data_IF_925996152114
#
_entry.id   IF_925996152114
#
_cell.length_a   1.000
_cell.length_b   1.000
_cell.length_c   1.000
_cell.angle_alpha   90.00
_cell.angle_beta   90.00
_cell.angle_gamma   90.00
#
_symmetry.space_group_name_H-M   'P 1'
#
loop_
_entity.id
_entity.type
_entity.pdbx_description
1 polymer ?
#
# COMPACT_ATOMS: atom_id res chain seq x y z
N UNK A 1 -23.99 -2.52 7.52
CA UNK A 1 -22.53 -2.26 7.28
C UNK A 1 -21.53 -2.26 7.84
N UNK A 2 -20.32 -3.20 7.82
CA UNK A 2 -19.19 -2.72 8.91
C UNK A 2 -18.14 -2.32 8.05
N UNK A 3 -17.62 -1.23 8.85
CA UNK A 3 -16.29 -0.37 8.34
C UNK A 3 -14.94 -0.67 8.82
N UNK A 4 -14.43 -1.40 8.74
CA UNK A 4 -13.23 -2.10 8.65
C UNK A 4 -11.77 -0.88 9.35
N UNK A 5 -11.49 -0.59 10.01
CA UNK A 5 -10.28 0.38 10.31
C UNK A 5 -9.09 -0.09 11.52
N UNK A 6 -8.13 0.77 10.86
CA UNK A 6 -6.61 0.18 11.74
C UNK A 6 -6.29 2.08 12.31
N UNK A 7 -6.12 2.54 13.84
CA UNK A 7 -5.57 3.46 13.84
C UNK A 7 -3.83 3.66 13.47
N UNK A 8 -3.36 2.61 12.85
CA UNK A 8 -2.17 2.46 12.94
C UNK A 8 -1.68 3.07 11.43
N UNK A 9 -2.84 3.20 10.52
CA UNK A 9 -2.79 3.73 8.99
C UNK A 9 -2.79 5.01 9.07
N UNK A 10 -2.92 5.70 10.51
CA UNK A 10 -2.32 7.54 10.66
C UNK A 10 -1.01 7.62 11.14
N UNK A 11 -0.22 6.72 11.30
CA UNK A 11 0.81 7.20 11.65
C UNK A 11 1.88 7.59 10.10
N UNK A 12 1.75 6.85 8.55
CA UNK A 12 2.45 7.61 7.47
C UNK A 12 1.71 8.65 7.50
N UNK A 13 2.57 9.91 7.23
CA UNK A 13 2.66 11.01 6.86
C UNK A 13 3.68 11.85 6.49
N UNK A 14 3.98 11.55 5.11
CA UNK A 14 5.52 12.35 4.59
C UNK A 14 4.50 13.88 4.56
N UNK A 15 5.74 14.27 4.16
CA UNK A 15 5.51 15.42 4.40
C UNK A 15 5.92 16.23 2.57
N UNK A 16 6.47 15.28 1.84
CA UNK A 16 6.45 16.00 0.59
C UNK A 16 6.66 15.07 -0.32
N UNK A 17 6.55 15.55 -1.54
CA UNK A 17 6.44 14.36 -3.14
C UNK A 17 6.79 15.44 -4.18
N UNK A 18 7.56 14.86 -5.19
CA UNK A 18 7.82 15.75 -6.49
C UNK A 18 6.67 15.33 -7.33
N UNK A 19 5.73 16.78 -7.98
CA UNK A 19 5.02 16.66 -8.63
C UNK A 19 5.59 17.92 -9.53
N UNK A 20 5.47 18.02 -11.07
CA UNK A 20 5.89 18.39 -12.26
C UNK A 20 7.02 19.02 -11.72
N UNK A 21 7.82 18.51 -11.58
CA UNK A 21 9.16 19.19 -11.25
C UNK A 21 9.50 20.06 -9.98
N UNK A 22 8.66 19.93 -8.76
CA UNK A 22 8.19 20.79 -7.78
C UNK A 22 8.69 20.00 -6.90
N UNK A 23 9.00 19.96 -5.54
CA UNK A 23 8.68 19.41 -4.31
C UNK A 23 7.22 20.33 -3.25
N UNK A 24 6.25 19.75 -3.50
CA UNK A 24 5.11 20.42 -3.02
C UNK A 24 4.67 19.34 -1.61
N UNK A 25 3.83 19.88 -0.80
CA UNK A 25 3.25 19.11 0.11
C UNK A 25 2.60 17.42 -0.47
N UNK A 26 2.60 16.92 0.84
CA UNK A 26 2.12 15.33 0.22
C UNK A 26 0.59 15.36 0.41
N UNK A 27 -0.31 15.13 -0.95
CA UNK A 27 -1.66 15.19 -0.88
C UNK A 27 -2.74 13.79 0.17
N UNK A 28 -1.61 12.94 0.03
CA UNK A 28 -2.39 11.53 0.97
C UNK A 28 -2.25 12.02 2.68
N UNK A 29 -2.35 12.58 2.64
CA UNK A 29 -2.69 12.86 4.29
C UNK A 29 -3.55 12.06 5.12
N UNK A 30 -3.29 11.77 6.36
CA UNK A 30 -3.94 11.28 7.59
C UNK A 30 -5.44 12.06 7.81
N UNK A 31 -5.67 12.86 7.63
CA UNK A 31 -6.66 13.60 7.28
C UNK A 31 -7.76 13.12 6.69
N UNK A 32 -7.58 12.53 5.08
CA UNK A 32 -8.46 12.23 4.75
C UNK A 32 -9.07 10.60 5.41
N UNK A 33 -8.09 9.77 6.10
CA UNK A 33 -9.04 8.73 6.58
C UNK A 33 -9.75 8.71 8.20
N UNK A 34 -9.42 10.03 8.58
CA UNK A 34 -10.35 10.80 9.56
C UNK A 34 -11.34 11.49 8.70
N UNK A 35 -11.48 11.93 7.70
CA UNK A 35 -12.91 12.36 7.10
C UNK A 35 -13.27 11.17 6.92
N UNK A 36 -12.69 10.22 6.02
CA UNK A 36 -14.08 9.11 5.95
C UNK A 36 -14.26 8.14 6.98
N UNK A 37 -13.61 8.42 8.07
CA UNK A 37 -14.54 7.37 9.19
C UNK A 37 -15.37 7.91 9.79
N UNK A 38 -15.51 9.52 9.80
CA UNK A 38 -16.38 10.40 9.98
C UNK A 38 -17.78 10.18 9.15
N UNK A 39 -17.54 10.23 7.98
CA UNK A 39 -18.50 9.89 6.79
C UNK A 39 -19.20 8.32 7.16
N UNK A 40 -18.17 7.45 7.45
CA UNK A 40 -18.94 6.17 7.68
C UNK A 40 -19.49 5.88 8.75
N UNK A 41 -19.48 6.83 10.27
CA UNK A 41 -20.25 7.07 11.20
C UNK A 41 -21.55 7.48 10.68
N UNK A 42 -21.44 8.88 10.37
CA UNK A 42 -22.52 9.28 9.71
C UNK A 42 -23.61 8.36 8.95
N UNK A 43 -23.14 7.64 8.06
CA UNK A 43 -23.96 6.66 7.26
C UNK A 43 -24.28 5.42 8.08
N UNK A 44 -24.05 5.62 9.10
CA UNK A 44 -24.37 4.46 10.33
C UNK A 44 -23.37 2.83 9.87
N UNK A 45 -23.00 2.90 9.85
CA UNK A 45 -21.57 1.91 9.25
C UNK A 45 -20.93 1.72 11.17
N UNK A 46 -20.84 0.82 11.01
CA UNK A 46 -20.32 -0.16 11.85
C UNK A 46 -18.79 -0.33 12.04
N UNK A 47 -18.21 0.59 12.94
CA UNK A 47 -16.65 0.57 12.88
C UNK A 47 -16.05 -0.61 13.81
N UNK A 48 -15.45 -1.08 12.88
CA UNK A 48 -14.88 -2.57 13.37
C UNK A 48 -12.89 -2.77 13.45
N UNK A 49 -12.41 -2.92 14.20
CA UNK A 49 -10.66 -2.83 14.08
C UNK A 49 -10.60 -3.79 13.08
N UNK A 50 -9.45 -3.53 12.38
CA UNK A 50 -8.52 -4.82 11.97
C UNK A 50 -7.91 -5.68 12.44
N UNK A 51 -7.84 -7.16 11.60
CA UNK A 51 -7.98 -7.85 12.37
C UNK A 51 -6.02 -7.93 12.31
N UNK A 52 -5.12 -8.80 13.42
CA UNK A 52 -3.74 -8.75 12.75
C UNK A 52 -3.50 -10.48 12.03
N UNK A 53 -2.63 -9.69 11.16
CA UNK A 53 -2.45 -11.58 10.12
C UNK A 53 -0.62 -11.53 10.13
N UNK A 54 -0.13 -12.37 9.79
CA UNK A 54 1.08 -12.64 9.57
C UNK A 54 1.62 -11.88 8.30
N UNK A 55 2.45 -10.67 8.43
CA UNK A 55 3.32 -10.47 7.23
C UNK A 55 3.27 -11.22 5.88
N UNK A 56 3.78 -12.59 6.39
CA UNK A 56 3.85 -13.28 5.06
C UNK A 56 2.54 -13.56 3.96
N UNK A 57 1.33 -12.90 4.76
CA UNK A 57 0.41 -13.37 3.83
C UNK A 57 0.36 -12.37 2.89
N UNK A 58 1.25 -11.31 2.82
CA UNK A 58 1.46 -10.24 1.71
C UNK A 58 2.12 -10.60 0.08
N UNK A 59 2.99 -11.60 0.58
CA UNK A 59 3.69 -12.88 -0.68
C UNK A 59 2.81 -13.41 -1.22
N UNK A 60 1.29 -13.64 -1.10
CA UNK A 60 0.20 -14.30 -1.72
C UNK A 60 0.31 -13.53 -3.27
N UNK A 61 0.61 -12.19 -2.99
CA UNK A 61 0.60 -10.90 -4.39
C UNK A 61 2.02 -10.44 -4.30
N UNK A 62 2.71 -9.94 -4.01
CA UNK A 62 3.79 -9.18 -3.86
C UNK A 62 5.07 -9.92 -3.62
N UNK A 63 6.07 -9.84 -4.10
CA UNK A 63 7.24 -10.17 -4.33
C UNK A 63 8.07 -10.30 -2.48
N UNK A 64 8.37 -11.79 -2.68
CA UNK A 64 8.93 -11.50 -1.48
C UNK A 64 10.04 -10.44 -0.95
N UNK A 65 11.13 -10.31 -1.89
CA UNK A 65 12.25 -9.19 -1.89
C UNK A 65 11.90 -7.60 -1.84
N UNK A 66 10.54 -7.51 -2.63
CA UNK A 66 9.85 -6.63 -2.24
C UNK A 66 9.55 -6.40 -0.71
N UNK A 67 8.62 -6.96 -0.23
CA UNK A 67 8.05 -6.80 1.14
C UNK A 67 9.19 -6.71 1.69
N UNK A 68 10.24 -7.78 1.89
CA UNK A 68 11.30 -7.33 2.85
C UNK A 68 11.99 -6.00 2.49
N UNK A 69 12.09 -5.61 0.92
CA UNK A 69 12.61 -4.07 0.65
C UNK A 69 11.86 -2.79 1.74
N UNK A 70 10.32 -2.92 1.51
CA UNK A 70 9.01 -2.11 2.23
C UNK A 70 9.98 -1.96 3.97
N UNK A 71 9.67 -3.46 4.68
CA UNK A 71 10.43 -3.70 6.12
C UNK A 71 11.42 -2.62 6.38
N UNK A 72 12.46 -2.86 5.43
CA UNK A 72 13.96 -2.37 6.07
C UNK A 72 13.99 -1.16 5.84
N UNK A 73 13.67 -0.73 4.48
CA UNK A 73 14.27 0.71 3.37
C UNK A 73 14.32 1.49 4.14
N UNK A 74 13.32 2.27 5.47
CA UNK A 74 13.50 3.31 6.42
C UNK A 74 14.57 3.13 7.12
N UNK A 75 14.65 2.24 8.07
CA UNK A 75 15.92 1.57 8.61
C UNK A 75 17.46 1.90 7.59
N UNK A 76 17.19 1.47 7.23
CA UNK A 76 18.70 1.51 6.04
C UNK A 76 18.95 2.80 5.73
N UNK A 77 18.32 3.72 5.58
CA UNK A 77 18.32 4.65 4.48
C UNK A 77 18.57 5.87 5.92
N UNK A 78 18.22 6.11 7.06
CA UNK A 78 18.57 6.51 8.12
C UNK A 78 19.85 6.33 8.54
N UNK A 79 20.86 5.28 8.27
CA UNK A 79 22.24 5.04 8.39
C UNK A 79 23.21 5.82 6.98
N UNK A 80 22.52 6.23 6.50
CA UNK A 80 23.29 7.49 5.34
C UNK A 80 23.56 8.75 5.95
N UNK A 81 24.85 9.19 5.79
CA UNK A 81 24.98 10.65 6.69
C UNK A 81 24.15 11.48 5.74
N UNK A 82 23.88 12.49 6.14
CA UNK A 82 22.91 13.48 5.69
C UNK A 82 21.83 13.18 5.01
N UNK A 83 21.15 12.27 5.27
CA UNK A 83 20.06 11.65 4.73
C UNK A 83 18.88 12.54 5.62
N UNK A 84 18.07 12.65 4.11
CA UNK A 84 16.44 13.28 4.43
C UNK A 84 15.70 12.56 4.80
N UNK A 85 14.92 13.25 5.98
CA UNK A 85 13.80 12.19 7.24
C UNK A 85 13.26 11.30 6.01
N UNK A 86 12.59 11.30 5.02
CA UNK A 86 12.15 10.22 4.04
C UNK A 86 12.92 9.67 2.43
N UNK A 87 13.01 8.60 2.49
CA UNK A 87 13.52 8.01 1.23
C UNK A 87 13.36 8.11 0.25
N UNK A 88 13.02 8.87 -0.66
CA UNK A 88 12.62 9.09 -1.77
C UNK A 88 13.43 8.57 -2.86
N UNK A 89 13.25 8.07 -4.16
CA UNK A 89 14.21 7.47 -5.07
C UNK A 89 14.65 8.76 -5.95
N UNK A 90 16.04 8.12 -6.35
CA UNK A 90 16.53 9.36 -7.26
C UNK A 90 16.95 8.79 -8.18
N UNK A 91 17.41 7.43 -8.78
CA UNK A 91 17.61 6.72 -9.46
C UNK A 91 16.60 5.82 -9.68
N UNK A 92 16.83 5.32 -11.62
CA UNK A 92 15.73 4.32 -12.14
C UNK A 92 16.76 3.73 -12.91
N UNK A 93 16.36 2.38 -12.85
CA UNK A 93 16.73 1.32 -13.54
C UNK A 93 16.46 1.63 -15.38
N UNK A 94 17.22 1.60 -15.84
CA UNK A 94 17.44 2.07 -17.58
C UNK A 94 17.36 0.43 -18.54
N UNK A 95 17.82 -0.53 -17.64
CA UNK A 95 17.84 -1.64 -18.19
C UNK A 95 17.14 -2.66 -16.95
N UNK A 96 17.08 -4.13 -17.39
CA UNK A 96 16.69 -5.26 -16.58
C UNK A 96 17.80 -5.34 -15.59
N UNK A 97 17.51 -5.14 -14.39
CA UNK A 97 18.94 -5.34 -13.05
C UNK A 97 18.56 -6.74 -13.07
N UNK A 98 19.75 -7.40 -13.41
CA UNK A 98 20.43 -8.93 -13.14
C UNK A 98 20.86 -9.06 -11.85
N UNK A 99 21.39 -8.42 -11.00
CA UNK A 99 21.80 -8.62 -9.52
C UNK A 99 21.01 -7.43 -8.83
N UNK A 100 20.78 -8.37 -7.72
CA UNK A 100 20.25 -7.37 -6.57
C UNK A 100 20.93 -6.34 -6.05
N UNK A 101 20.76 -4.88 -6.62
CA UNK A 101 21.36 -3.87 -5.54
C UNK A 101 21.89 -3.80 -4.36
N UNK A 102 22.93 -3.42 -4.00
CA UNK A 102 23.24 -3.48 -2.32
C UNK A 102 22.81 -2.33 -1.46
N UNK A 103 23.28 -1.16 -2.26
CA UNK A 103 22.94 0.29 -1.78
C UNK A 103 21.20 0.72 -2.09
N UNK A 104 20.61 1.02 -0.77
CA UNK A 104 19.65 1.32 -0.22
C UNK A 104 19.04 2.06 -1.57
N UNK A 105 19.55 2.89 -2.47
CA UNK A 105 19.27 4.01 -3.25
C UNK A 105 19.03 3.52 -4.29
N UNK A 106 19.74 2.67 -4.82
CA UNK A 106 19.53 1.87 -5.87
C UNK A 106 18.49 0.82 -6.09
N UNK A 107 18.02 0.26 -4.80
CA UNK A 107 16.91 -0.39 -4.73
C UNK A 107 15.90 0.09 -4.29
N UNK A 108 15.70 1.38 -3.78
CA UNK A 108 14.51 2.60 -4.30
C UNK A 108 14.00 2.66 -5.43
N UNK A 109 15.50 2.95 -6.59
CA UNK A 109 14.94 3.27 -7.67
C UNK A 109 14.14 1.69 -8.36
N UNK A 110 14.44 0.57 -7.97
CA UNK A 110 14.29 -0.77 -7.97
C UNK A 110 12.95 -0.61 -7.88
N UNK A 111 12.30 -0.44 -6.90
CA UNK A 111 11.11 -0.84 -6.04
C UNK A 111 10.10 0.73 -5.88
N UNK A 112 10.69 1.23 -6.64
CA UNK A 112 9.69 2.33 -6.27
C UNK A 112 9.81 2.97 -7.92
N UNK A 113 8.24 2.92 -8.12
CA UNK A 113 8.17 3.49 -10.09
C UNK A 113 8.34 5.00 -9.82
N UNK A 114 7.59 5.73 -9.26
CA UNK A 114 7.44 7.39 -9.28
C UNK A 114 7.99 8.34 -8.09
N UNK A 115 8.27 9.31 -7.81
CA UNK A 115 8.66 9.76 -6.52
C UNK A 115 7.35 10.45 -5.86
N UNK A 116 6.18 9.75 -6.24
CA UNK A 116 5.26 9.71 -5.28
C UNK A 116 4.95 9.65 -3.91
N UNK A 117 5.63 8.11 -4.08
CA UNK A 117 5.76 6.96 -2.60
C UNK A 117 6.80 7.14 -1.65
N UNK A 118 7.00 8.48 -1.12
CA UNK A 118 8.00 8.76 -0.17
C UNK A 118 7.72 7.43 1.01
N UNK A 119 9.13 6.63 1.61
CA UNK A 119 8.99 5.97 2.43
C UNK A 119 9.19 6.53 4.00
N UNK A 120 8.88 7.06 4.77
CA UNK A 120 8.93 7.50 6.12
C UNK A 120 8.68 6.12 6.97
N UNK A 121 9.73 6.47 8.58
CA UNK A 121 9.83 5.16 9.47
C UNK A 121 7.97 4.81 9.66
N UNK A 122 7.26 5.40 9.98
CA UNK A 122 5.76 4.60 9.75
C UNK A 122 5.29 4.22 8.91
N UNK A 123 5.77 4.24 7.38
CA UNK A 123 5.36 3.88 6.07
C UNK A 123 4.97 2.29 6.07
N UNK A 124 6.02 1.58 6.64
CA UNK A 124 5.70 -0.44 7.13
C UNK A 124 4.95 -0.70 7.61
N UNK A 125 4.85 0.15 8.97
CA UNK A 125 3.49 -0.03 9.57
C UNK A 125 2.29 0.26 9.29
N UNK A 126 1.93 1.22 8.52
CA UNK A 126 0.93 1.83 8.04
C UNK A 126 0.20 1.32 6.92
N UNK A 127 0.69 0.78 5.87
CA UNK A 127 0.75 0.28 5.03
C UNK A 127 0.66 -0.84 5.10
N UNK A 128 0.77 -2.04 6.13
CA UNK A 128 1.10 -3.22 6.80
C UNK A 128 -0.61 -3.00 7.22
N UNK A 129 -0.77 -2.61 8.20
CA UNK A 129 -2.22 -2.05 8.77
C UNK A 129 -3.58 -1.81 7.96
N UNK A 130 -3.18 -0.98 6.42
CA UNK A 130 -4.00 -0.97 5.63
C UNK A 130 -4.23 -2.33 4.96
N UNK A 131 -3.09 -3.02 4.27
CA UNK A 131 -3.58 -4.22 3.75
C UNK A 131 -4.27 -5.61 4.33
N UNK A 132 -3.56 -5.30 6.14
CA UNK A 132 -4.59 -6.20 6.61
C UNK A 132 -5.90 -5.57 6.89
N UNK A 133 -6.47 -4.49 6.81
CA UNK A 133 -8.38 -3.87 7.12
C UNK A 133 -8.96 -4.47 5.52
N UNK A 134 -8.24 -4.62 4.61
CA UNK A 134 -8.59 -5.33 3.07
C UNK A 134 -8.74 -6.58 3.51
N UNK A 135 -7.43 -7.41 4.15
CA UNK A 135 -8.15 -8.67 4.42
C UNK A 135 -8.99 -8.74 5.14
N UNK A 136 -9.17 -8.18 6.50
CA UNK A 136 -10.13 -8.35 7.16
C UNK A 136 -11.62 -8.14 6.60
N UNK A 137 -11.77 -7.03 6.05
CA UNK A 137 -13.10 -6.91 5.01
C UNK A 137 -13.29 -8.39 4.03
N UNK A 138 -12.27 -8.67 2.89
CA UNK A 138 -12.71 -10.26 2.48
C UNK A 138 -12.45 -11.29 2.91
N UNK A 139 -12.11 -11.95 4.55
CA UNK A 139 -12.48 -12.44 5.45
C UNK A 139 -14.00 -12.56 6.26
N UNK A 140 -14.67 -11.39 6.05
CA UNK A 140 -15.84 -11.10 6.81
C UNK A 140 -16.71 -10.94 5.96
N UNK A 141 -16.46 -11.06 4.74
CA UNK A 141 -17.53 -11.50 3.23
C UNK A 141 -16.99 -12.90 3.34
N UNK A 142 -16.23 -13.28 3.40
CA UNK A 142 -16.67 -14.80 3.05
C UNK A 142 -17.12 -15.70 4.61
N UNK A 143 -16.78 -15.20 5.21
CA UNK A 143 -17.80 -15.27 6.50
C UNK A 143 -19.88 -14.98 6.25
N UNK A 144 -19.92 -14.19 5.24
CA UNK A 144 -21.01 -14.33 4.81
C UNK A 144 -21.97 -12.76 4.87
N UNK A 145 -20.85 -11.87 5.54
CA UNK A 145 -20.90 -10.22 5.42
C UNK A 145 -21.51 -10.17 4.09
N UNK A 146 -22.53 -9.70 3.11
CA UNK A 146 -22.26 -9.30 1.87
C UNK A 146 -22.09 -7.82 1.60
N UNK A 147 -21.75 -7.08 2.47
CA UNK A 147 -20.83 -6.02 2.34
C UNK A 147 -19.81 -5.43 3.20
N UNK A 148 -18.91 -5.01 3.16
CA UNK A 148 -18.11 -4.74 4.23
C UNK A 148 -17.04 -3.16 3.44
N UNK A 149 -16.74 -2.30 4.36
CA UNK A 149 -16.03 -1.45 3.40
C UNK A 149 -15.27 -1.55 4.45
N UNK A 150 -13.62 -1.89 3.75
CA UNK A 150 -12.39 -1.53 3.93
C UNK A 150 -11.66 0.26 4.04
N UNK A 151 -11.65 0.76 5.42
CA UNK A 151 -11.13 2.07 5.20
C UNK A 151 -9.55 2.13 4.99
N UNK A 152 -8.70 1.68 4.00
CA UNK A 152 -7.67 1.34 3.50
C UNK A 152 -6.74 3.00 3.62
N UNK A 153 -6.01 2.93 4.10
CA UNK A 153 -4.97 3.93 4.05
C UNK A 153 -3.66 4.10 4.64
N UNK A 154 -2.11 3.42 3.85
CA UNK A 154 -2.16 4.33 2.66
C UNK A 154 -3.15 3.34 1.27
N UNK A 155 -3.47 4.15 0.27
CA UNK A 155 -4.14 3.09 -0.78
C UNK A 155 -2.84 2.41 -1.43
N UNK A 156 -3.48 1.25 -2.53
CA UNK A 156 -2.75 0.16 -3.08
C UNK A 156 -2.78 0.05 -4.48
N UNK A 157 -3.95 0.66 -5.30
CA UNK A 157 -4.20 -0.06 -6.66
C UNK A 157 -2.93 0.29 -7.74
N UNK A 158 -1.45 1.53 -7.28
CA UNK A 158 -0.61 1.86 -8.17
C UNK A 158 0.71 0.55 -7.21
N UNK A 159 0.36 -0.12 -6.45
CA UNK A 159 1.68 -1.04 -6.09
C UNK A 159 1.45 -2.64 -7.13
N UNK A 160 2.20 -2.38 -7.82
CA UNK A 160 2.42 -3.72 -8.31
C UNK A 160 2.98 -4.77 -7.69
N UNK A 161 3.26 -6.55 -8.14
CA UNK A 161 3.96 -7.19 -7.47
C UNK A 161 5.62 -6.97 -6.72
N UNK A 162 5.79 -6.26 -7.65
CA UNK A 162 7.11 -5.81 -6.60
C UNK A 162 7.53 -4.45 -7.16
N UNK A 163 6.87 -3.22 -6.99
CA UNK A 163 7.13 -1.72 -6.93
C UNK A 163 5.72 -0.88 -6.45
N UNK A 164 6.58 -0.10 -5.77
CA UNK A 164 5.50 0.85 -4.54
C UNK A 164 5.28 1.84 -5.92
N UNK A 165 4.16 2.67 -5.96
CA UNK A 165 4.00 4.20 -6.74
C UNK A 165 2.63 4.86 -6.84
N UNK A 166 2.53 5.86 -6.83
CA UNK A 166 1.16 6.69 -6.90
C UNK A 166 0.42 6.45 -5.25
N UNK A 167 1.58 7.16 -4.21
CA UNK A 167 1.52 6.94 -3.15
C UNK A 167 0.65 5.26 -2.33
N UNK A 168 0.84 4.52 -3.25
CA UNK A 168 0.75 2.82 -2.99
C UNK A 168 1.90 2.10 -2.38
N UNK A 169 2.08 1.09 -1.47
CA UNK A 169 2.77 0.38 -1.11
C UNK A 169 2.64 -1.12 -0.80
N UNK A 170 1.61 -1.58 -0.63
CA UNK A 170 0.99 -2.56 -0.57
C UNK A 170 -0.59 -2.76 -1.59
N UNK A 171 -0.88 -3.62 -2.44
CA UNK A 171 -1.84 -3.52 -3.22
C UNK A 171 -3.07 -4.03 -2.32
N UNK A 172 -3.66 -3.67 -1.44
CA UNK A 172 -4.84 -4.07 -0.75
C UNK A 172 -6.09 -5.17 -1.24
N UNK A 173 -6.42 -4.07 -2.90
CA UNK A 173 -7.27 -4.95 -3.23
C UNK A 173 -6.96 -6.02 -3.93
N UNK A 174 -5.72 -6.15 -4.60
CA UNK A 174 -5.19 -7.16 -4.79
C UNK A 174 -5.28 -8.36 -4.03
N UNK A 175 -4.39 -7.87 -2.40
CA UNK A 175 -4.50 -8.98 -1.46
C UNK A 175 -6.31 -9.19 -0.83
N UNK A 176 -7.05 -8.68 -1.22
CA UNK A 176 -8.14 -8.88 -0.41
C UNK A 176 -9.05 -9.51 -1.80
N UNK A 177 -8.37 -9.56 -3.02
CA UNK A 177 -9.14 -10.14 -4.07
C UNK A 177 -8.34 -12.19 -4.19
N UNK A 178 -7.48 -11.44 -3.87
CA UNK A 178 -6.61 -12.75 -3.87
C UNK A 178 -6.95 -14.03 -2.55
N UNK A 179 -7.43 -13.13 -1.81
CA UNK A 179 -7.97 -13.70 -0.07
C UNK A 179 -9.85 -14.60 -0.58
N UNK A 180 -9.95 -13.35 -1.43
CA UNK A 180 -11.46 -14.12 -1.65
C UNK A 180 -11.25 -15.19 -2.69
N UNK A 181 -10.39 -15.01 -3.92
CA UNK A 181 -10.17 -16.47 -4.56
C UNK A 181 -9.48 -17.93 -4.23
N UNK A 182 -9.16 -17.77 -2.78
CA UNK A 182 -8.77 -19.27 -1.83
C UNK A 182 -10.25 -19.64 -1.78
N UNK A 183 -11.46 -18.87 -1.85
CA UNK A 183 -12.95 -19.97 -1.54
C UNK A 183 -14.16 -19.52 -2.41
N UNK A 184 -13.50 -18.78 -3.24
CA UNK A 184 -14.70 -18.35 -4.96
C UNK A 184 -13.71 -18.42 -6.19
N UNK A 185 -14.13 -19.37 -6.99
CA UNK A 185 -13.42 -19.63 -8.37
C UNK A 185 -13.35 -18.34 -9.39
N UNK A 186 -14.13 -17.48 -9.17
CA UNK A 186 -14.17 -16.05 -9.97
C UNK A 186 -14.33 -14.84 -9.06
N UNK A 187 -13.31 -14.08 -8.87
CA UNK A 187 -13.37 -12.89 -8.53
C UNK A 187 -13.31 -11.75 -9.39
N UNK A 188 -14.05 -10.48 -9.40
CA UNK A 188 -13.91 -9.40 -10.42
C UNK A 188 -13.42 -8.01 -9.23
N UNK A 189 -12.41 -7.19 -10.22
CA UNK A 189 -12.33 -6.27 -9.15
C UNK A 189 -12.15 -4.91 -10.65
N UNK A 190 -13.86 -3.95 -9.97
CA UNK A 190 -14.10 -2.90 -10.53
C UNK A 190 -13.49 -1.66 -9.86
N UNK A 191 -12.40 -1.09 -10.38
CA UNK A 191 -11.64 0.01 -9.90
C UNK A 191 -12.54 1.27 -10.10
N UNK A 192 -13.18 2.46 -9.68
CA UNK A 192 -13.63 3.60 -9.84
C UNK A 192 -12.94 4.61 -9.63
N UNK A 193 -11.56 4.43 -8.97
CA UNK A 193 -10.89 5.54 -9.00
C UNK A 193 -10.39 6.45 -10.34
N UNK A 194 -10.52 7.61 -10.09
CA UNK A 194 -9.79 8.59 -11.18
C UNK A 194 -8.97 8.20 -11.85
N UNK A 195 -7.80 7.65 -11.45
CA UNK A 195 -6.27 6.94 -11.82
C UNK A 195 -6.67 5.53 -12.30
N UNK A 196 -5.89 5.35 -13.31
CA UNK A 196 -6.07 3.43 -13.51
C UNK A 196 -5.46 3.25 -12.79
N UNK A 197 -5.75 2.02 -12.05
CA UNK A 197 -5.05 1.18 -10.95
C UNK A 197 -3.99 0.02 -12.02
N UNK A 198 -3.06 0.66 -12.41
CA UNK A 198 -2.28 -0.39 -13.52
C UNK A 198 -1.00 -1.32 -12.51
N UNK A 199 -0.98 -0.88 -11.04
CA UNK A 199 -0.48 -1.78 -10.01
C UNK A 199 -1.35 -3.55 -10.24
N UNK A 200 -2.79 -2.79 -10.10
CA UNK A 200 -3.59 -4.14 -9.98
C UNK A 200 -4.01 -5.06 -10.90
N UNK A 201 -3.90 -4.31 -12.23
CA UNK A 201 -3.86 -4.79 -13.73
C UNK A 201 -2.12 -5.39 -13.97
N UNK A 202 -1.48 -5.18 -13.29
CA UNK A 202 -0.21 -5.46 -13.40
C UNK A 202 0.01 -6.95 -12.69
N UNK A 203 -0.81 -7.27 -11.97
CA UNK A 203 -0.82 -8.35 -10.42
C UNK A 203 -1.49 -9.52 -11.53
N UNK A 204 -2.30 -8.79 -11.80
CA UNK A 204 -3.73 -9.89 -12.44
C UNK A 204 -3.66 -10.07 -14.37
N UNK A 205 -2.94 -9.21 -14.79
CA UNK A 205 -2.70 -9.46 -16.41
C UNK A 205 -2.67 -10.73 -16.91
N UNK A 206 -1.93 -11.74 -16.55
CA UNK A 206 -1.18 -13.20 -17.32
C UNK A 206 -2.19 -14.25 -16.52
N UNK A 207 -3.38 -13.69 -15.72
CA UNK A 207 -4.08 -15.04 -15.05
C UNK A 207 -5.34 -15.35 -15.82
#
# INVERSE_FOLDING_TARGET
MKAIFSAVQLGHAPSRFLSNGHIVAYPDSPARARALLEGAREAGAQICAARRYDPAVFSEVHAQHYVNFLQSAHGEWKQIEGAAPELMPSLRPMAPILVEPEHIMARAGRYMMDFSCAITEKTWSAASASAMTALTAADLCLKGDNVVYALCRPPGHHAFVGRAGGFCYLNNTALAAQRLRSVHERVAILDIDVHHGNGTQGIFYGR
#
